data_IF_821116333678
#
_entry.id   IF_821116333678
#
_cell.length_a   1.000
_cell.length_b   1.000
_cell.length_c   1.000
_cell.angle_alpha   90.00
_cell.angle_beta   90.00
_cell.angle_gamma   90.00
#
_symmetry.space_group_name_H-M   'P 1'
#
loop_
_entity.id
_entity.type
_entity.pdbx_description
1 polymer ?
#
# COMPACT_ATOMS: atom_id res chain seq x y z
N UNK A 1 28.51 -46.31 9.33
CA UNK A 1 29.02 -45.38 8.27
C UNK A 1 28.18 -45.57 6.81
N UNK A 2 27.29 -44.97 6.23
CA UNK A 2 27.01 -43.36 6.27
C UNK A 2 25.17 -43.26 6.29
N UNK A 3 24.58 -42.28 6.37
CA UNK A 3 24.97 -41.56 5.56
C UNK A 3 24.39 -40.34 6.46
N UNK A 4 25.36 -39.25 6.40
CA UNK A 4 24.25 -37.85 6.97
C UNK A 4 24.02 -37.22 5.70
N UNK A 5 22.92 -36.39 6.27
CA UNK A 5 22.79 -34.91 4.69
C UNK A 5 21.18 -35.04 4.77
N UNK A 6 20.47 -34.53 5.76
CA UNK A 6 19.49 -33.34 5.29
C UNK A 6 19.57 -32.30 6.26
N UNK A 7 20.51 -31.53 6.14
CA UNK A 7 20.37 -30.35 6.98
C UNK A 7 18.98 -29.47 6.44
N UNK A 8 18.21 -29.05 7.37
CA UNK A 8 17.26 -28.21 6.72
C UNK A 8 17.29 -27.32 5.54
N UNK A 9 17.36 -27.25 4.30
CA UNK A 9 17.09 -26.07 3.68
C UNK A 9 17.06 -24.82 4.20
N UNK A 10 18.05 -24.21 4.38
CA UNK A 10 18.09 -22.53 5.28
C UNK A 10 17.41 -21.84 3.58
N UNK A 11 16.44 -22.02 3.46
CA UNK A 11 16.08 -20.80 2.82
C UNK A 11 16.63 -19.63 2.79
N UNK A 12 17.04 -19.19 2.15
CA UNK A 12 18.04 -18.01 2.61
C UNK A 12 17.16 -16.85 2.85
N UNK A 13 16.99 -16.44 4.24
CA UNK A 13 16.47 -15.08 4.66
C UNK A 13 16.50 -14.04 3.82
N UNK A 14 15.41 -13.56 2.66
CA UNK A 14 15.29 -12.31 2.19
C UNK A 14 15.90 -11.36 3.16
N UNK A 15 16.84 -10.63 2.96
CA UNK A 15 17.33 -9.45 3.68
C UNK A 15 16.07 -8.57 3.13
N UNK A 16 16.17 -7.45 4.90
CA UNK A 16 14.90 -6.32 4.91
C UNK A 16 14.92 -5.54 3.56
N UNK A 17 16.12 -5.43 2.67
CA UNK A 17 16.12 -4.59 1.69
C UNK A 17 15.57 -5.22 0.22
N UNK A 18 16.02 -6.89 0.36
CA UNK A 18 15.15 -7.32 -0.61
C UNK A 18 13.73 -7.69 -1.05
N UNK A 19 12.99 -8.13 0.42
CA UNK A 19 11.67 -7.84 1.15
C UNK A 19 10.99 -6.85 0.70
N UNK A 20 11.96 -5.70 1.07
CA UNK A 20 10.97 -4.08 0.96
C UNK A 20 11.05 -4.13 -0.88
N UNK A 21 12.03 -4.27 -1.69
CA UNK A 21 11.86 -4.10 -3.13
C UNK A 21 11.33 -5.17 -3.56
N UNK A 22 10.91 -6.57 -3.12
CA UNK A 22 9.74 -7.18 -3.84
C UNK A 22 8.00 -6.99 -3.52
N UNK A 23 8.00 -6.38 -2.13
CA UNK A 23 6.64 -5.78 -1.62
C UNK A 23 6.72 -4.75 -2.57
N UNK A 24 7.16 -3.60 -2.51
CA UNK A 24 6.75 -2.56 -3.89
C UNK A 24 6.35 -2.35 -5.31
N UNK A 25 7.55 -3.88 -5.60
CA UNK A 25 7.56 -4.34 -7.21
C UNK A 25 6.43 -4.75 -7.01
N UNK A 26 5.41 -5.78 -6.24
CA UNK A 26 4.11 -6.43 -6.42
C UNK A 26 2.81 -5.77 -6.37
N UNK A 27 2.97 -4.52 -5.37
CA UNK A 27 2.09 -3.27 -5.14
C UNK A 27 2.17 -2.56 -6.21
N UNK A 28 3.42 -2.28 -6.90
CA UNK A 28 3.12 -1.31 -8.30
C UNK A 28 2.62 -2.30 -9.56
N UNK A 29 3.15 -3.62 -9.20
CA UNK A 29 2.27 -4.52 -10.17
C UNK A 29 0.86 -4.72 -10.23
N UNK A 30 0.26 -5.00 -8.97
CA UNK A 30 -0.91 -5.03 -8.66
C UNK A 30 -1.92 -4.25 -9.35
N UNK A 31 -1.20 -2.49 -8.75
CA UNK A 31 -1.94 -1.06 -9.32
C UNK A 31 -2.05 -0.99 -10.45
N UNK A 32 -0.95 -1.53 -11.24
CA UNK A 32 -0.61 -1.26 -12.90
C UNK A 32 -1.78 -2.16 -13.57
N UNK A 33 -1.59 -3.30 -13.05
CA UNK A 33 -2.92 -4.52 -13.58
C UNK A 33 -4.17 -4.20 -13.03
N UNK A 34 -4.30 -3.03 -12.50
CA UNK A 34 -5.84 -2.60 -12.18
C UNK A 34 -5.44 -0.60 -12.25
N UNK A 35 -5.11 -0.76 -13.84
CA UNK A 35 -5.61 0.85 -14.40
C UNK A 35 -6.59 1.40 -14.57
N UNK A 36 -7.09 1.72 -13.53
CA UNK A 36 -8.59 1.98 -13.21
C UNK A 36 -9.13 0.81 -12.74
N UNK A 37 -9.35 0.73 -11.55
CA UNK A 37 -9.83 0.13 -10.68
C UNK A 37 -11.04 -0.31 -10.39
N UNK A 38 -12.16 -0.06 -11.67
CA UNK A 38 -13.21 -0.45 -11.28
C UNK A 38 -13.57 -1.48 -10.82
N UNK A 39 -13.61 -1.30 -9.51
CA UNK A 39 -13.90 -2.59 -8.57
C UNK A 39 -15.32 -1.79 -7.81
N UNK A 40 -16.03 -1.43 -9.19
CA UNK A 40 -17.13 -0.50 -8.62
C UNK A 40 -17.92 -1.17 -9.62
N UNK A 41 -20.04 -1.07 -9.22
CA UNK A 41 -20.71 -1.13 -10.13
C UNK A 41 -20.71 0.32 -10.88
N UNK A 42 -21.42 -0.10 -12.13
CA UNK A 42 -21.67 0.99 -12.66
C UNK A 42 -21.92 2.59 -11.95
N UNK A 43 -22.34 2.23 -10.79
CA UNK A 43 -22.79 3.86 -9.94
C UNK A 43 -21.93 4.24 -9.41
N UNK A 44 -20.74 3.42 -8.73
CA UNK A 44 -19.63 3.23 -8.23
C UNK A 44 -18.73 4.40 -8.97
N UNK A 45 -18.33 5.75 -9.23
CA UNK A 45 -17.19 6.26 -9.68
C UNK A 45 -15.33 6.10 -8.63
N UNK A 46 -15.30 4.34 -9.08
CA UNK A 46 -13.99 4.29 -8.04
C UNK A 46 -13.17 4.80 -7.92
N UNK A 47 -12.46 4.66 -6.75
CA UNK A 47 -11.53 5.91 -6.11
C UNK A 47 -9.81 5.12 -7.55
N UNK A 48 -9.05 6.46 -7.93
CA UNK A 48 -7.96 6.17 -8.44
C UNK A 48 -6.41 6.22 -7.74
N UNK A 49 -6.05 5.51 -7.93
CA UNK A 49 -4.15 5.50 -7.37
C UNK A 49 -3.40 6.39 -7.91
N UNK A 50 -2.81 7.50 -7.70
CA UNK A 50 -2.32 8.84 -8.01
C UNK A 50 -1.22 8.79 -7.92
N UNK A 51 -0.66 8.50 -6.41
CA UNK A 51 0.95 7.93 -6.03
C UNK A 51 1.37 7.01 -5.55
N UNK A 52 2.84 5.97 -5.77
CA UNK A 52 2.93 4.77 -4.77
C UNK A 52 4.53 5.05 -4.87
N UNK A 53 4.94 5.62 -3.28
CA UNK A 53 6.24 5.51 -3.30
C UNK A 53 7.03 5.01 -2.40
N UNK A 54 8.26 4.73 -2.03
CA UNK A 54 8.94 4.72 -1.09
C UNK A 54 9.61 5.80 -0.25
N UNK A 55 9.45 6.33 1.09
CA UNK A 55 10.56 7.36 1.61
C UNK A 55 10.81 6.97 3.00
N UNK A 56 12.07 6.77 3.11
CA UNK A 56 12.40 6.26 4.49
C UNK A 56 11.69 5.03 5.34
N UNK A 57 11.72 4.14 4.86
CA UNK A 57 10.68 2.73 5.32
C UNK A 57 9.42 2.66 5.60
N UNK A 58 9.12 3.83 5.10
CA UNK A 58 7.76 3.76 4.43
C UNK A 58 7.29 3.90 3.10
N UNK A 59 6.16 3.47 3.16
CA UNK A 59 5.08 3.17 1.88
C UNK A 59 4.31 4.19 1.82
N UNK A 60 4.26 5.29 1.14
CA UNK A 60 3.64 6.20 0.78
C UNK A 60 2.83 5.68 -0.31
N UNK A 61 1.18 5.77 0.01
CA UNK A 61 -0.33 5.75 -1.25
C UNK A 61 -1.01 7.13 -1.51
N UNK A 62 -1.22 7.49 -2.36
CA UNK A 62 -1.99 8.61 -2.44
C UNK A 62 -3.04 8.31 -3.58
N UNK A 63 -4.44 8.38 -3.06
CA UNK A 63 -5.71 8.09 -4.43
C UNK A 63 -6.36 9.08 -4.18
N UNK A 64 -7.05 9.25 -5.02
CA UNK A 64 -8.20 10.80 -5.33
C UNK A 64 -9.57 9.78 -5.73
N UNK A 65 -10.28 10.60 -5.36
CA UNK A 65 -12.26 10.35 -5.81
C UNK A 65 -12.92 10.92 -6.87
N UNK A 66 -12.46 10.86 -7.97
CA UNK A 66 -13.17 11.14 -9.09
C UNK A 66 -14.50 11.79 -8.72
N UNK A 67 -15.52 11.07 -8.21
CA UNK A 67 -16.94 11.75 -8.32
C UNK A 67 -17.11 12.53 -6.98
N UNK A 68 -16.11 12.38 -5.97
CA UNK A 68 -15.93 13.70 -5.10
C UNK A 68 -15.31 14.94 -5.12
N UNK A 69 -15.15 15.91 -4.98
CA UNK A 69 -14.62 17.34 -5.22
C UNK A 69 -14.75 18.25 -4.07
N UNK A 70 -13.39 18.46 -3.79
CA UNK A 70 -13.53 19.89 -2.94
C UNK A 70 -14.34 20.86 -3.11
N UNK A 71 -14.04 22.24 -2.22
CA UNK A 71 -14.50 23.32 -2.34
C UNK A 71 -13.70 24.25 -3.86
N UNK A 72 -12.78 23.14 -4.18
CA UNK A 72 -12.57 24.06 -5.54
C UNK A 72 -12.78 23.54 -7.12
N UNK A 73 -13.30 22.51 -6.67
CA UNK A 73 -14.20 21.67 -7.63
C UNK A 73 -12.86 20.59 -8.19
N UNK A 74 -11.44 19.87 -7.63
CA UNK A 74 -10.88 19.75 -7.52
C UNK A 74 -11.40 17.79 -6.77
N UNK A 75 -10.95 17.02 -7.67
CA UNK A 75 -11.22 15.37 -6.98
C UNK A 75 -10.57 15.59 -5.48
N UNK A 76 -11.25 14.82 -4.55
CA UNK A 76 -10.48 14.65 -3.12
C UNK A 76 -9.54 13.90 -3.34
N UNK A 77 -8.44 13.53 -2.49
CA UNK A 77 -7.41 12.76 -2.58
C UNK A 77 -7.33 12.62 -0.85
N UNK A 78 -6.75 11.31 -0.85
CA UNK A 78 -6.34 10.87 0.31
C UNK A 78 -4.98 10.13 0.36
N UNK A 79 -4.36 10.07 1.30
CA UNK A 79 -3.15 9.08 1.86
C UNK A 79 -2.96 8.19 3.05
N UNK A 80 -1.81 7.29 2.74
CA UNK A 80 -1.55 6.65 4.17
C UNK A 80 0.11 6.34 3.83
N UNK A 81 0.45 6.82 4.85
CA UNK A 81 2.05 5.96 5.25
C UNK A 81 1.92 4.61 5.84
N UNK A 82 2.86 3.70 5.73
CA UNK A 82 2.82 1.95 5.93
C UNK A 82 4.35 2.05 6.87
N UNK A 83 4.73 2.14 7.42
CA UNK A 83 5.93 2.48 8.06
C UNK A 83 6.08 0.31 7.86
N UNK A 84 7.30 -0.16 7.11
CA UNK A 84 7.36 -1.64 6.58
C UNK A 84 7.82 -2.22 7.43
N UNK A 85 8.59 -1.65 8.33
CA UNK A 85 8.83 -2.41 9.49
C UNK A 85 7.59 -3.68 10.52
N UNK A 86 6.39 -2.38 10.67
CA UNK A 86 5.07 -2.63 11.38
C UNK A 86 4.47 -4.06 10.34
N UNK A 87 4.72 -3.32 9.16
CA UNK A 87 4.12 -4.27 8.25
C UNK A 87 4.75 -5.83 7.76
N UNK A 88 5.91 -5.91 8.15
CA UNK A 88 6.28 -6.85 8.24
C UNK A 88 6.43 -7.65 9.49
N UNK A 89 6.37 -7.07 10.40
CA UNK A 89 6.38 -7.68 11.73
C UNK A 89 4.34 -8.31 11.74
N UNK A 90 3.68 -7.58 11.20
CA UNK A 90 2.07 -8.26 11.44
C UNK A 90 2.48 -9.76 10.27
N UNK A 91 3.08 -9.56 9.39
CA UNK A 91 2.70 -10.46 8.49
C UNK A 91 4.45 -11.40 7.96
N UNK A 92 5.09 -11.65 9.08
CA UNK A 92 6.49 -12.37 9.24
C UNK A 92 5.70 -13.82 9.67
N UNK A 93 6.24 -15.02 8.93
CA UNK A 93 7.58 -14.91 7.60
C UNK A 93 6.66 -15.28 6.11
N UNK A 94 5.62 -14.38 6.29
CA UNK A 94 4.93 -13.92 4.67
C UNK A 94 5.95 -13.77 3.74
N UNK A 95 5.39 -14.59 2.59
CA UNK A 95 5.94 -14.06 1.56
C UNK A 95 6.03 -12.41 0.97
N UNK A 96 6.30 -11.24 0.67
CA UNK A 96 6.18 -9.76 0.68
C UNK A 96 5.02 -9.79 -0.65
N UNK A 97 4.97 -10.45 -1.50
CA UNK A 97 4.03 -10.41 -2.59
C UNK A 97 2.41 -10.87 -1.80
N UNK A 98 2.56 -11.92 -1.49
CA UNK A 98 1.19 -12.24 -0.68
C UNK A 98 0.85 -11.19 0.53
N UNK A 99 1.94 -10.31 1.04
CA UNK A 99 1.53 -9.58 2.06
C UNK A 99 1.44 -7.91 0.95
N UNK A 100 1.66 -7.62 -0.10
CA UNK A 100 1.65 -6.68 -0.65
C UNK A 100 -0.44 -6.75 -1.49
N UNK A 101 -0.72 -8.47 -2.15
CA UNK A 101 -1.59 -8.42 -2.19
C UNK A 101 -2.77 -7.92 -1.09
N UNK A 102 -2.56 -8.78 0.56
CA UNK A 102 -3.34 -8.68 1.67
C UNK A 102 -3.48 -7.12 1.91
N UNK A 103 -2.35 -6.10 1.81
CA UNK A 103 -2.38 -5.21 2.64
C UNK A 103 -2.91 -4.38 1.50
N UNK A 104 -2.99 -4.40 0.46
CA UNK A 104 -3.97 -3.36 -0.51
C UNK A 104 -5.83 -4.01 -0.64
N UNK A 105 -5.73 -5.30 -0.17
CA UNK A 105 -7.03 -5.78 -0.33
C UNK A 105 -7.88 -5.57 1.34
N UNK A 106 -7.27 -5.66 1.92
CA UNK A 106 -7.51 -5.61 3.51
C UNK A 106 -7.63 -4.01 4.16
N UNK A 107 -6.33 -3.37 4.07
CA UNK A 107 -5.89 -2.13 4.64
C UNK A 107 -6.49 -0.88 4.26
N UNK A 108 -6.14 -0.98 2.97
CA UNK A 108 -5.93 0.46 2.30
C UNK A 108 -6.76 0.85 1.50
N UNK A 109 -7.98 0.01 1.11
CA UNK A 109 -9.60 0.63 0.67
C UNK A 109 -10.21 1.07 1.39
N UNK A 110 -10.44 2.52 1.61
CA UNK A 110 -11.88 2.85 2.81
C UNK A 110 -12.53 3.50 2.03
N UNK A 111 -13.71 2.37 2.35
CA UNK A 111 -14.75 3.05 1.43
C UNK A 111 -14.94 4.35 1.23
N UNK A 112 -14.92 5.13 2.06
CA UNK A 112 -15.60 6.36 1.94
C UNK A 112 -14.09 7.81 2.01
N UNK A 113 -14.19 8.76 1.61
CA UNK A 113 -12.97 9.47 1.73
C UNK A 113 -13.03 9.94 3.09
N UNK A 114 -12.12 10.30 3.93
CA UNK A 114 -11.60 10.55 5.25
C UNK A 114 -12.00 12.06 5.48
N UNK A 115 -12.36 12.55 6.69
CA UNK A 115 -13.03 14.10 7.10
C UNK A 115 -12.00 14.79 6.25
N UNK A 116 -12.66 16.10 5.89
CA UNK A 116 -11.99 17.36 5.46
C UNK A 116 -10.75 17.77 6.50
N UNK A 117 -11.29 18.19 7.60
CA UNK A 117 -10.16 18.42 9.07
C UNK A 117 -8.91 17.56 8.28
N UNK A 118 -8.81 16.63 7.89
CA UNK A 118 -7.73 15.94 7.83
C UNK A 118 -6.76 16.05 6.86
N UNK A 119 -7.51 17.70 6.04
CA UNK A 119 -6.61 17.82 4.86
C UNK A 119 -5.25 18.85 5.36
N UNK A 120 -4.34 18.15 5.04
CA UNK A 120 -3.13 18.72 5.46
C UNK A 120 -2.67 19.92 4.08
N UNK A 121 -1.66 20.54 3.96
CA UNK A 121 -1.51 21.83 3.20
C UNK A 121 -0.95 21.20 1.93
N UNK A 122 -0.49 20.26 1.87
CA UNK A 122 -0.63 19.33 0.51
C UNK A 122 -1.78 18.89 -0.21
N UNK A 123 -3.06 19.37 0.04
CA UNK A 123 -3.96 19.16 0.04
C UNK A 123 -4.77 17.48 -0.27
N UNK A 124 -4.08 16.82 0.77
CA UNK A 124 -3.88 15.18 0.83
C UNK A 124 -4.59 15.20 1.80
N UNK A 125 -6.02 14.48 2.12
CA UNK A 125 -6.36 13.54 3.93
C UNK A 125 -5.64 12.51 4.38
N UNK A 126 -4.49 12.88 4.94
CA UNK A 126 -4.19 11.69 5.36
C UNK A 126 -4.67 10.69 6.33
N UNK A 127 -4.91 9.54 6.51
CA UNK A 127 -5.39 8.43 6.79
C UNK A 127 -4.27 7.85 8.32
N UNK A 128 -4.30 8.14 9.47
CA UNK A 128 -3.16 7.49 10.33
C UNK A 128 -2.27 8.91 10.91
N UNK A 129 -1.12 8.29 11.36
CA UNK A 129 -0.18 9.57 11.52
C UNK A 129 -0.08 10.46 10.29
N UNK A 130 0.71 11.70 10.30
CA UNK A 130 0.99 12.04 9.68
C UNK A 130 2.08 11.45 9.06
N UNK A 131 3.17 11.86 7.49
CA UNK A 131 4.36 11.79 6.88
C UNK A 131 5.27 11.92 8.23
N UNK A 132 5.91 11.78 8.32
CA UNK A 132 7.36 11.67 9.20
C UNK A 132 8.32 13.17 8.00
N UNK A 133 8.33 13.99 8.73
CA UNK A 133 8.65 15.34 8.38
C UNK A 133 10.18 14.75 8.34
#
# INVERSE_FOLDING_TARGET
MPASGDGPEQNPAISADEWNLRFLSEMAQILARSPGMETAHPDDEGYRVDDLALEDGHVRLVWSFPGVTNEFGRPVRAGRYLALEEVRARFSPDAPDIVASAVLLNDFYPPYPPSADREQPDGIRWLGPPPPA
#
